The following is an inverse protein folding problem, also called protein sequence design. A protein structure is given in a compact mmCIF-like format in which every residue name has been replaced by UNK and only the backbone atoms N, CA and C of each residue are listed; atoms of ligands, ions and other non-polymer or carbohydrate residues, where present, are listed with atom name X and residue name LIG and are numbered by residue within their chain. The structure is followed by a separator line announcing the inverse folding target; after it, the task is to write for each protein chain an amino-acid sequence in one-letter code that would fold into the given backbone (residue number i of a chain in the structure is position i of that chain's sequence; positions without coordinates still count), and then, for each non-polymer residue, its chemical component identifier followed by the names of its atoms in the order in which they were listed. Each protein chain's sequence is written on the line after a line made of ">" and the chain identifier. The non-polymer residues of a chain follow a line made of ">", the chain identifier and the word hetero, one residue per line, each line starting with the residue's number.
data_IF_626158406334
#
_entry.id   IF_626158406334
#
_cell.length_a   1.000
_cell.length_b   1.000
_cell.length_c   1.000
_cell.angle_alpha   90.00
_cell.angle_beta   90.00
_cell.angle_gamma   90.00
#
_symmetry.space_group_name_H-M   'P 1'
#
loop_
_entity.id
_entity.type
_entity.pdbx_description
1 polymer ?
#
# COMPACT_ATOMS: atom_id res chain seq x y z
N UNK A 1 -44.15 32.97 -23.42
CA UNK A 1 -44.23 31.56 -22.59
C UNK A 1 -42.45 30.88 -22.57
N UNK A 2 -41.65 31.33 -21.28
CA UNK A 2 -40.43 30.59 -21.67
C UNK A 2 -40.43 29.44 -20.94
N UNK A 3 -40.09 27.95 -21.43
CA UNK A 3 -40.38 26.93 -20.96
C UNK A 3 -39.02 26.26 -20.68
N UNK A 4 -38.50 26.58 -19.59
CA UNK A 4 -37.21 25.81 -18.46
C UNK A 4 -37.44 24.40 -18.91
N UNK A 5 -36.26 23.89 -19.74
CA UNK A 5 -36.40 22.54 -19.27
C UNK A 5 -35.60 22.13 -18.24
N UNK A 6 -35.68 21.71 -17.14
CA UNK A 6 -34.64 20.71 -16.12
C UNK A 6 -34.32 19.65 -16.17
N UNK A 7 -32.90 19.43 -16.92
CA UNK A 7 -32.33 18.28 -16.79
C UNK A 7 -31.89 18.16 -15.58
N UNK A 8 -32.77 16.32 -15.18
CA UNK A 8 -32.38 15.45 -14.09
C UNK A 8 -31.29 15.17 -14.25
N UNK A 9 -30.48 15.18 -12.94
CA UNK A 9 -29.13 14.02 -13.31
C UNK A 9 -29.29 13.11 -13.02
N UNK A 10 -28.85 12.41 -13.94
CA UNK A 10 -28.36 11.20 -14.33
C UNK A 10 -28.20 10.55 -12.76
N UNK A 11 -28.61 9.42 -12.50
CA UNK A 11 -28.52 8.68 -11.24
C UNK A 11 -27.52 7.24 -11.53
N UNK A 12 -26.23 7.86 -11.16
CA UNK A 12 -25.14 6.78 -11.62
C UNK A 12 -25.41 5.50 -10.89
N UNK A 13 -25.92 4.03 -11.68
CA UNK A 13 -26.22 3.09 -10.96
C UNK A 13 -24.74 2.72 -9.92
N UNK A 14 -25.15 2.57 -8.46
CA UNK A 14 -23.64 2.44 -7.72
C UNK A 14 -23.22 0.73 -8.16
N UNK A 15 -22.40 0.78 -8.84
CA UNK A 15 -21.91 -0.30 -9.11
C UNK A 15 -21.80 -1.51 -7.87
N UNK A 16 -22.01 -2.46 -8.53
CA UNK A 16 -21.67 -3.81 -7.32
C UNK A 16 -20.18 -3.66 -6.31
N UNK A 17 -20.58 -3.95 -5.42
CA UNK A 17 -19.13 -3.76 -4.21
C UNK A 17 -18.88 -5.14 -3.51
N UNK A 18 -18.07 -5.55 -3.92
CA UNK A 18 -17.05 -6.40 -2.87
C UNK A 18 -16.31 -6.32 -1.37
N UNK A 19 -16.47 -7.04 -0.41
CA UNK A 19 -15.80 -6.76 0.76
C UNK A 19 -14.32 -7.28 0.53
N UNK A 20 -13.47 -7.00 0.59
CA UNK A 20 -12.12 -7.32 0.16
C UNK A 20 -11.17 -6.95 2.04
N UNK A 21 -10.74 -8.18 2.30
CA UNK A 21 -9.75 -8.30 3.55
C UNK A 21 -8.55 -7.87 3.33
N UNK A 22 -7.92 -7.46 4.04
CA UNK A 22 -6.14 -6.57 3.01
C UNK A 22 -5.67 -7.16 4.75
N UNK A 23 -4.87 -8.03 4.73
CA UNK A 23 -4.00 -8.24 5.82
C UNK A 23 -2.55 -8.12 6.02
N UNK A 24 -1.76 -7.12 6.07
CA UNK A 24 0.30 -6.67 6.61
C UNK A 24 0.50 -7.87 7.31
N UNK A 25 0.87 -8.27 6.40
CA UNK A 25 1.53 -9.79 7.10
C UNK A 25 3.33 -9.79 7.62
N UNK A 26 3.87 -9.44 6.89
CA UNK A 26 5.43 -9.28 7.95
C UNK A 26 5.79 -7.74 6.92
N UNK A 27 6.98 -7.02 7.85
CA UNK A 27 7.74 -6.54 7.39
C UNK A 27 9.28 -6.88 7.43
N UNK A 28 9.98 -7.54 6.66
CA UNK A 28 11.66 -8.07 6.75
C UNK A 28 12.58 -7.38 6.19
N UNK A 29 13.57 -7.05 7.08
CA UNK A 29 14.94 -6.22 6.25
C UNK A 29 15.32 -7.60 5.74
N UNK A 30 15.58 -7.42 4.81
CA UNK A 30 16.43 -8.86 3.72
C UNK A 30 17.84 -8.62 3.78
N UNK A 31 18.07 -7.32 3.74
CA UNK A 31 19.85 -7.10 3.61
C UNK A 31 20.07 -5.50 4.36
N UNK A 32 20.89 -5.11 4.79
CA UNK A 32 21.53 -3.98 5.20
C UNK A 32 23.18 -3.77 4.97
N UNK A 33 23.30 -2.81 4.25
CA UNK A 33 24.99 -2.87 3.94
C UNK A 33 25.03 -1.17 4.64
N UNK A 34 24.99 -1.52 5.97
CA UNK A 34 25.51 -0.20 6.32
C UNK A 34 24.93 0.77 6.75
N UNK A 35 23.67 0.92 6.17
CA UNK A 35 22.68 2.26 6.25
C UNK A 35 22.35 2.52 7.36
N UNK A 36 21.97 2.11 8.50
CA UNK A 36 21.80 2.86 9.82
C UNK A 36 21.39 1.00 11.10
N UNK A 37 20.86 1.20 11.73
CA UNK A 37 20.74 0.68 12.84
C UNK A 37 19.00 0.60 13.50
N UNK A 38 18.55 1.73 13.50
CA UNK A 38 17.65 2.43 14.42
C UNK A 38 16.16 2.35 12.75
N UNK A 39 15.42 1.78 12.63
CA UNK A 39 14.29 1.54 11.64
C UNK A 39 12.79 1.46 12.20
N UNK A 40 12.18 2.29 11.33
CA UNK A 40 10.82 2.09 10.98
C UNK A 40 10.11 1.65 10.23
N UNK A 41 9.22 1.02 10.03
CA UNK A 41 8.55 0.03 8.73
C UNK A 41 7.32 0.44 9.31
N UNK A 42 6.24 0.61 7.74
CA UNK A 42 4.85 0.92 7.82
C UNK A 42 4.26 0.44 6.73
N UNK A 43 3.31 -0.54 6.37
CA UNK A 43 2.18 -1.24 5.73
C UNK A 43 1.29 -0.04 5.19
N UNK A 44 0.99 0.33 4.51
CA UNK A 44 -0.57 0.86 3.90
C UNK A 44 -1.35 0.54 2.88
N UNK A 45 -2.99 0.02 3.41
CA UNK A 45 -3.96 0.35 2.48
C UNK A 45 -4.76 1.65 1.87
N UNK A 46 -5.03 1.68 0.78
CA UNK A 46 -5.81 2.73 0.33
C UNK A 46 -5.41 3.99 1.15
N UNK A 47 -4.17 4.40 1.47
CA UNK A 47 -4.00 5.29 2.23
C UNK A 47 -3.91 5.30 3.82
N UNK A 48 -4.82 4.44 3.98
CA UNK A 48 -4.82 4.05 5.77
C UNK A 48 -3.83 3.41 6.31
N UNK A 49 -3.00 3.51 7.16
CA UNK A 49 -2.26 2.87 8.11
C UNK A 49 -2.38 2.01 8.30
N UNK A 50 -1.68 0.57 8.54
CA UNK A 50 -2.22 -0.70 9.06
C UNK A 50 -0.73 -1.38 9.56
N UNK A 51 -0.68 -2.01 10.83
CA UNK A 51 0.47 -2.19 11.78
C UNK A 51 0.85 -3.90 11.29
N UNK A 52 1.76 -4.22 11.12
CA UNK A 52 2.55 -5.48 11.17
C UNK A 52 0.90 -6.81 11.57
N UNK A 53 0.95 -7.55 11.10
CA UNK A 53 0.01 -8.65 11.98
C UNK A 53 -1.48 -8.15 11.49
N UNK A 54 -1.77 -6.95 11.15
CA UNK A 54 -3.34 -6.09 11.40
C UNK A 54 -4.12 -6.67 9.98
N UNK A 55 -5.40 -6.49 10.22
CA UNK A 55 -6.06 -6.13 8.97
C UNK A 55 -7.30 -5.88 8.62
N UNK A 56 -7.54 -4.98 7.73
CA UNK A 56 -8.49 -4.02 7.00
C UNK A 56 -9.39 -4.57 6.68
N UNK A 57 -10.76 -4.68 6.43
CA UNK A 57 -11.85 -4.83 5.55
C UNK A 57 -12.35 -4.15 4.54
N UNK A 58 -12.53 -3.66 3.50
CA UNK A 58 -12.92 -2.18 2.50
C UNK A 58 -14.00 -3.57 1.98
N UNK A 59 -14.75 -1.87 1.25
CA UNK A 59 -15.84 -2.31 0.75
C UNK A 59 -15.52 -1.40 -0.78
N UNK A 60 -15.02 -2.33 -1.67
CA UNK A 60 -14.84 -1.78 -3.08
C UNK A 60 -15.32 -2.31 -4.03
N UNK A 61 -15.55 -1.56 -5.19
CA UNK A 61 -16.10 -1.82 -6.51
C UNK A 61 -15.34 -3.01 -6.99
N UNK A 62 -16.52 -3.77 -7.66
CA UNK A 62 -16.53 -5.28 -8.52
C UNK A 62 -15.54 -4.70 -9.28
N UNK A 63 -15.07 -3.17 -10.09
CA UNK A 63 -14.00 -3.25 -11.08
C UNK A 63 -13.15 -2.29 -10.77
N UNK A 64 -12.89 -1.93 -9.19
CA UNK A 64 -12.23 -1.23 -8.88
C UNK A 64 -10.42 -2.12 -8.69
N UNK A 65 -9.89 -1.28 -7.51
CA UNK A 65 -8.49 -1.59 -6.89
C UNK A 65 -8.52 -1.32 -5.55
N UNK A 66 -7.55 -2.43 -4.72
CA UNK A 66 -7.19 -1.63 -3.36
C UNK A 66 -5.28 -1.47 -3.92
N UNK A 67 -5.07 -0.32 -3.09
CA UNK A 67 -3.59 0.65 -3.34
C UNK A 67 -3.09 0.00 -1.87
N UNK A 68 -1.80 -0.58 -2.28
CA UNK A 68 -0.87 -1.06 -1.34
C UNK A 68 0.25 -0.03 -1.38
N UNK A 69 1.11 0.33 -0.06
CA UNK A 69 2.18 0.84 0.06
C UNK A 69 3.10 0.40 1.31
N UNK A 70 4.08 0.13 0.89
CA UNK A 70 4.96 -0.08 2.25
C UNK A 70 6.06 1.07 2.17
N UNK A 71 6.87 0.86 3.40
CA UNK A 71 7.36 2.44 3.57
C UNK A 71 8.49 2.10 4.75
N UNK A 72 9.94 1.79 4.61
CA UNK A 72 10.91 2.08 5.27
C UNK A 72 11.79 3.09 5.52
N UNK A 73 12.03 3.49 6.76
CA UNK A 73 12.86 4.56 7.25
C UNK A 73 13.83 4.08 8.37
N UNK A 74 14.90 4.47 7.95
CA UNK A 74 16.03 4.92 9.19
C UNK A 74 15.53 5.68 9.80
N UNK A 75 16.05 6.17 11.14
CA UNK A 75 15.49 6.82 11.86
C UNK A 75 16.55 7.36 12.55
N UNK A 76 17.78 8.34 11.87
CA UNK A 76 19.18 9.17 12.17
C UNK A 76 18.24 10.59 12.16
N UNK A 77 19.08 11.61 12.82
CA UNK A 77 19.33 12.83 12.65
C UNK A 77 18.31 13.23 11.38
N UNK A 78 19.25 12.20 10.03
CA UNK A 78 18.58 12.80 8.98
C UNK A 78 18.29 11.52 8.28
N UNK A 79 16.64 11.39 8.43
CA UNK A 79 16.46 9.39 7.86
C UNK A 79 16.29 9.77 6.40
N UNK A 80 16.88 8.49 6.28
CA UNK A 80 16.95 8.06 5.00
C UNK A 80 15.13 7.17 4.59
N UNK A 81 14.91 7.39 3.67
CA UNK A 81 13.23 6.66 3.53
C UNK A 81 13.09 5.76 2.23
N UNK A 82 12.72 4.73 2.16
CA UNK A 82 12.50 4.22 0.99
C UNK A 82 10.95 3.77 0.67
N UNK A 83 10.11 3.72 -0.22
CA UNK A 83 8.74 3.38 -0.56
C UNK A 83 8.90 2.39 -1.88
N UNK A 84 7.02 1.53 -1.74
CA UNK A 84 6.82 0.63 -2.64
C UNK A 84 5.58 1.26 -2.45
N UNK A 85 5.07 0.48 -3.98
CA UNK A 85 3.49 1.08 -4.18
C UNK A 85 2.83 -0.20 -5.13
N UNK A 86 1.74 -0.95 -5.00
CA UNK A 86 1.13 -1.44 -5.70
C UNK A 86 -0.74 -1.59 -6.03
N UNK A 87 -0.77 -1.61 -7.19
CA UNK A 87 -2.40 -1.80 -7.63
C UNK A 87 -3.22 -3.13 -6.93
N UNK A 88 -4.34 -3.49 -6.68
CA UNK A 88 -4.55 -5.24 -7.00
C UNK A 88 -6.13 -5.10 -7.67
N UNK A 89 -6.15 -4.79 -8.61
CA UNK A 89 -7.84 -4.70 -9.20
C UNK A 89 -8.61 -6.03 -8.82
N UNK A 90 -9.40 -5.88 -8.68
CA UNK A 90 -10.71 -6.98 -7.55
C UNK A 90 -11.29 -7.94 -8.40
N UNK A 91 -11.43 -7.05 -10.22
CA UNK A 91 -11.93 -8.15 -10.91
C UNK A 91 -10.57 -9.30 -11.72
N UNK A 92 -9.43 -9.12 -11.50
CA UNK A 92 -8.06 -9.79 -11.73
C UNK A 92 -8.15 -10.53 -10.46
N UNK A 93 -8.21 -10.16 -9.18
CA UNK A 93 -8.01 -11.15 -8.31
C UNK A 93 -9.56 -12.80 -8.43
N UNK A 94 -8.54 -13.76 -7.88
CA UNK A 94 -9.64 -15.01 -7.54
C UNK A 94 -9.73 -14.96 -5.96
N UNK A 95 -9.88 -16.01 -5.50
CA UNK A 95 -10.15 -15.53 -4.00
C UNK A 95 -9.14 -15.00 -3.15
N UNK A 96 -7.83 -14.80 -3.20
CA UNK A 96 -6.93 -14.39 -2.27
C UNK A 96 -6.29 -14.40 -3.61
N UNK A 97 -4.79 -12.81 -3.00
CA UNK A 97 -3.74 -13.22 -3.51
C UNK A 97 -3.00 -12.36 -2.81
N UNK A 98 -1.52 -12.89 -2.91
CA UNK A 98 -0.35 -12.50 -2.03
C UNK A 98 0.86 -11.18 -2.82
N UNK A 99 1.10 -10.55 -2.32
CA UNK A 99 1.52 -9.15 -2.85
C UNK A 99 2.95 -9.13 -2.08
N UNK A 100 3.74 -9.23 -2.55
CA UNK A 100 5.51 -8.56 -1.95
C UNK A 100 5.92 -7.73 -2.51
N UNK A 101 5.86 -6.61 -1.85
CA UNK A 101 6.54 -4.94 -1.91
C UNK A 101 7.70 -4.94 -1.35
N UNK A 102 8.95 -4.54 -2.22
CA UNK A 102 10.22 -4.75 -1.73
C UNK A 102 10.55 -3.32 -2.09
N UNK A 103 11.24 -2.64 -0.81
CA UNK A 103 11.40 -1.34 -0.47
C UNK A 103 13.09 -1.16 -0.65
N UNK A 104 13.88 -0.57 -1.05
CA UNK A 104 15.13 -0.09 -0.93
C UNK A 104 15.60 1.40 -0.14
N UNK A 105 16.23 1.44 0.64
CA UNK A 105 16.34 2.77 1.39
C UNK A 105 18.08 2.48 0.87
N UNK A 106 18.06 4.33 0.83
CA UNK A 106 19.65 4.23 0.07
C UNK A 106 20.46 5.24 1.22
N UNK A 107 21.15 4.99 1.45
CA UNK A 107 22.09 6.26 2.17
C UNK A 107 22.83 7.48 1.87
N UNK A 108 21.90 8.95 1.83
CA UNK A 108 21.79 9.68 0.79
C UNK A 108 23.52 10.67 1.60
N UNK A 109 23.84 10.58 2.54
CA UNK A 109 24.72 11.16 3.23
C UNK A 109 26.42 10.21 4.05
N UNK A 110 26.88 10.57 4.43
CA UNK A 110 28.24 10.02 5.36
C UNK A 110 29.04 9.32 4.49
N UNK A 111 29.87 8.57 5.50
CA UNK A 111 30.41 7.93 5.01
C UNK A 111 30.43 6.66 3.85
N UNK A 112 29.28 6.21 3.85
CA UNK A 112 28.32 4.85 3.95
C UNK A 112 27.44 5.13 2.66
N UNK A 113 27.17 6.80 1.94
CA UNK A 113 26.31 7.29 0.78
C UNK A 113 26.45 6.18 -0.01
N UNK A 114 25.18 6.07 -0.39
CA UNK A 114 24.96 5.82 -1.93
C UNK A 114 24.92 3.42 -1.28
N UNK A 115 24.88 3.47 -0.28
CA UNK A 115 24.75 1.65 0.22
C UNK A 115 22.96 1.89 0.70
N UNK A 116 22.59 0.34 0.67
CA UNK A 116 21.18 0.26 0.60
C UNK A 116 21.01 -1.24 1.57
N UNK A 117 19.69 -0.43 2.52
CA UNK A 117 19.45 -0.97 3.27
C UNK A 117 17.86 -1.89 2.36
N UNK A 118 17.78 -3.42 1.88
CA UNK A 118 16.10 -3.51 1.74
C UNK A 118 15.60 -4.33 2.15
N UNK A 119 14.07 -4.27 1.92
CA UNK A 119 13.10 -4.47 2.96
C UNK A 119 12.05 -5.22 1.81
N UNK A 120 11.43 -6.41 2.77
CA UNK A 120 10.21 -6.99 2.12
C UNK A 120 9.03 -7.00 2.74
N UNK A 121 7.69 -6.45 2.45
CA UNK A 121 6.86 -6.41 2.43
C UNK A 121 5.68 -7.44 2.31
N UNK A 122 4.79 -8.11 2.99
CA UNK A 122 4.17 -8.98 2.27
C UNK A 122 2.63 -8.67 2.55
N UNK A 123 1.55 -8.37 1.76
CA UNK A 123 0.09 -8.64 1.96
C UNK A 123 -0.39 -9.65 1.67
N UNK A 124 -1.29 -10.22 2.42
CA UNK A 124 -2.29 -10.30 1.55
C UNK A 124 -3.99 -10.10 1.30
N UNK A 125 -4.49 -10.32 0.56
CA UNK A 125 -5.82 -9.49 -0.25
C UNK A 125 -6.67 -10.84 -0.42
N UNK A 126 -8.04 -10.60 0.09
CA UNK A 126 -8.40 -11.83 0.16
C UNK A 126 -10.39 -10.96 -0.45
N UNK A 127 -11.23 -11.65 -0.92
CA UNK A 127 -12.70 -11.27 -1.05
C UNK A 127 -12.87 -12.17 -0.09
N UNK A 128 -13.88 -11.37 1.05
CA UNK A 128 -14.78 -12.08 1.84
C UNK A 128 -16.21 -11.66 2.26
#
# INVERSE_FOLDING_TARGET
>A
MLVLAVSAPSLSAAGKTVKVKVTFISADMVSNNHVGNEWWSGGFVNGKELGEGSSIVLNVSASGSVNLKAEAQEQDKYPDNGAATASVKVSSMGKSITKALNVTVVENRGRYSGNTAKWKFIFKVEKV
#
